data_IF_050486170779
#
_entry.id   IF_050486170779
#
_cell.length_a   1.000
_cell.length_b   1.000
_cell.length_c   1.000
_cell.angle_alpha   90.00
_cell.angle_beta   90.00
_cell.angle_gamma   90.00
#
_symmetry.space_group_name_H-M   'P 1'
#
loop_
_entity.id
_entity.type
_entity.pdbx_description
1 polymer ?
#
# COMPACT_ATOMS: atom_id res chain seq x y z
N UNK A 1 -11.87 -0.62 -2.32
CA UNK A 1 -10.73 0.73 -1.83
C UNK A 1 -11.64 2.10 -2.18
N UNK A 2 -11.76 2.65 -1.56
CA UNK A 2 -12.43 4.33 -1.67
C UNK A 2 -11.12 5.60 -2.28
N UNK A 3 -11.67 6.24 -3.01
CA UNK A 3 -10.45 6.91 -3.50
C UNK A 3 -11.47 8.65 -3.12
N UNK A 4 -11.14 9.64 -2.47
CA UNK A 4 -11.42 10.82 -2.01
C UNK A 4 -9.92 11.99 -2.92
N UNK A 5 -10.57 12.59 -3.72
CA UNK A 5 -9.67 13.79 -4.09
C UNK A 5 -10.27 15.05 -3.10
N UNK A 6 -8.72 15.02 -2.90
CA UNK A 6 -8.96 16.61 -2.50
C UNK A 6 -8.14 17.85 -3.45
N UNK A 7 -8.61 18.60 -4.01
CA UNK A 7 -8.09 19.61 -4.76
C UNK A 7 -6.75 20.39 -3.92
N UNK A 8 -5.38 19.48 -4.68
CA UNK A 8 -4.23 20.17 -4.39
C UNK A 8 -3.18 19.93 -3.35
N UNK A 9 -3.99 18.09 -2.73
CA UNK A 9 -3.37 17.34 -2.10
C UNK A 9 -2.05 16.56 -2.61
N UNK A 10 -0.88 16.60 -2.14
CA UNK A 10 -0.10 15.22 -2.70
C UNK A 10 -1.29 13.71 -2.47
N UNK A 11 -1.08 13.00 -2.99
CA UNK A 11 -1.95 11.38 -3.02
C UNK A 11 -1.00 10.88 -1.77
N UNK A 12 -1.89 10.23 -1.04
CA UNK A 12 -1.44 9.58 0.09
C UNK A 12 -2.02 8.21 0.37
N UNK A 13 -1.81 7.18 0.84
CA UNK A 13 -2.35 5.97 1.43
C UNK A 13 -2.78 5.90 2.67
N UNK A 14 -4.04 5.89 2.84
CA UNK A 14 -3.99 6.16 4.30
C UNK A 14 -4.94 4.71 4.97
N UNK A 15 -3.88 4.48 6.40
CA UNK A 15 -4.72 2.97 7.13
C UNK A 15 -5.24 3.50 7.56
N UNK A 16 -6.26 2.48 7.83
CA UNK A 16 -7.22 2.76 8.84
C UNK A 16 -7.69 1.20 9.48
N UNK A 17 -7.84 1.03 10.84
CA UNK A 17 -8.57 0.31 11.49
C UNK A 17 -9.61 -0.03 11.21
N UNK A 18 -10.34 -1.25 11.57
CA UNK A 18 -11.42 -1.35 11.60
C UNK A 18 -12.57 -0.23 12.47
N UNK A 19 -12.04 0.63 13.24
CA UNK A 19 -12.43 1.72 14.43
C UNK A 19 -12.28 2.83 13.69
N UNK A 20 -11.93 2.75 12.44
CA UNK A 20 -11.77 3.89 11.23
C UNK A 20 -10.44 5.15 12.12
N UNK A 21 -9.79 4.57 12.89
CA UNK A 21 -8.84 5.28 13.25
C UNK A 21 -7.60 5.36 12.23
N UNK A 22 -6.56 6.62 12.20
CA UNK A 22 -5.53 6.36 11.08
C UNK A 22 -4.42 5.81 11.40
N UNK A 23 -4.14 4.55 11.05
CA UNK A 23 -2.51 4.10 11.34
C UNK A 23 -1.75 4.51 11.37
N UNK A 24 -1.70 4.83 9.73
CA UNK A 24 -0.55 5.14 9.13
C UNK A 24 -1.34 6.10 7.58
N UNK A 25 0.05 7.05 7.64
CA UNK A 25 -0.04 7.52 6.44
C UNK A 25 1.43 7.68 4.87
N UNK A 26 0.83 7.24 4.48
CA UNK A 26 2.21 6.60 3.02
C UNK A 26 1.84 7.94 1.70
N UNK A 27 2.89 8.94 1.52
CA UNK A 27 3.07 9.47 0.18
C UNK A 27 3.35 8.78 -0.93
N UNK A 28 2.57 8.81 -2.14
CA UNK A 28 2.85 8.07 -3.49
C UNK A 28 3.23 8.86 -4.28
N UNK A 29 3.64 10.45 -3.88
CA UNK A 29 3.73 11.54 -5.26
C UNK A 29 5.06 10.88 -5.86
N UNK A 30 6.04 9.92 -5.08
CA UNK A 30 6.91 9.48 -5.46
C UNK A 30 6.99 8.04 -6.27
N UNK A 31 5.72 7.51 -6.15
CA UNK A 31 5.73 6.01 -6.51
C UNK A 31 5.29 5.67 -7.81
N UNK A 32 5.56 4.90 -8.50
CA UNK A 32 4.86 4.55 -10.37
C UNK A 32 3.97 3.67 -9.68
N UNK A 33 2.45 3.72 -10.21
CA UNK A 33 1.77 2.51 -9.91
C UNK A 33 2.35 1.20 -10.07
N UNK A 34 2.86 0.60 -10.24
CA UNK A 34 3.85 -0.59 -10.08
C UNK A 34 3.59 -0.80 -8.66
N UNK A 35 4.87 0.05 -8.15
CA UNK A 35 5.49 0.41 -7.06
C UNK A 35 4.61 0.10 -5.99
N UNK A 36 3.64 1.25 -6.32
CA UNK A 36 2.10 1.01 -5.83
C UNK A 36 1.28 0.02 -5.37
N UNK A 37 0.88 -1.19 -6.68
CA UNK A 37 0.44 -2.15 -6.47
C UNK A 37 1.58 -3.19 -6.07
N UNK A 38 2.79 -2.72 -5.79
CA UNK A 38 2.98 -4.35 -4.95
C UNK A 38 3.06 -3.25 -3.73
N UNK A 39 3.40 -2.21 -3.04
CA UNK A 39 2.80 -1.87 -1.77
C UNK A 39 1.72 -2.25 -1.40
N UNK A 40 0.22 -2.69 -1.83
CA UNK A 40 -0.98 -2.92 -1.75
C UNK A 40 -0.73 -4.72 -1.31
N UNK A 41 0.17 -5.33 -2.26
CA UNK A 41 -0.26 -6.50 -2.31
C UNK A 41 1.03 -6.98 -0.80
N UNK A 42 1.93 -5.99 -0.69
CA UNK A 42 2.43 -6.16 0.61
C UNK A 42 1.54 -6.46 2.43
N UNK A 43 1.09 -4.85 1.80
CA UNK A 43 -0.01 -4.66 3.17
C UNK A 43 -0.97 -5.73 2.78
N UNK A 44 -1.02 -6.77 2.23
CA UNK A 44 -1.90 -7.66 2.17
C UNK A 44 -3.38 -7.52 1.49
N UNK A 45 -3.82 -7.26 0.54
CA UNK A 45 -4.95 -5.92 0.22
C UNK A 45 -5.03 -7.17 -1.02
N UNK A 46 -6.68 -8.02 -1.40
CA UNK A 46 -6.38 -8.26 -2.63
C UNK A 46 -7.00 -7.67 -3.97
N UNK A 47 -6.20 -8.04 -4.74
CA UNK A 47 -6.96 -7.27 -6.33
C UNK A 47 -7.99 -8.30 -7.16
N UNK A 48 -9.33 -7.93 -6.94
CA UNK A 48 -9.93 -8.50 -8.16
C UNK A 48 -9.95 -8.19 -9.42
N UNK A 49 -10.16 -9.09 -10.28
CA UNK A 49 -10.22 -8.86 -11.40
C UNK A 49 -11.18 -7.80 -12.34
N UNK A 50 -12.38 -7.90 -11.61
CA UNK A 50 -13.45 -7.04 -12.06
C UNK A 50 -13.94 -6.52 -10.89
N UNK A 51 -14.70 -5.24 -10.76
CA UNK A 51 -15.19 -4.73 -9.65
C UNK A 51 -16.36 -5.61 -8.90
N UNK A 52 -16.89 -5.85 -10.06
CA UNK A 52 -18.14 -7.12 -9.42
C UNK A 52 -17.51 -8.77 -9.12
N UNK A 53 -16.29 -9.07 -9.56
CA UNK A 53 -15.87 -10.17 -8.83
C UNK A 53 -15.93 -10.26 -7.81
N UNK A 54 -16.21 -11.78 -7.34
CA UNK A 54 -16.25 -12.14 -5.52
C UNK A 54 -14.80 -12.08 -5.14
N UNK A 55 -14.47 -11.73 -4.07
CA UNK A 55 -13.36 -12.10 -3.16
C UNK A 55 -12.93 -13.47 -2.94
N UNK A 56 -12.36 -13.99 -3.27
CA UNK A 56 -11.68 -15.76 -2.66
C UNK A 56 -12.27 -15.73 -1.00
N UNK A 57 -12.39 -16.82 -0.50
CA UNK A 57 -12.92 -17.24 0.97
C UNK A 57 -11.97 -16.60 2.12
N UNK A 58 -9.97 -16.98 1.16
CA UNK A 58 -8.95 -16.96 1.97
C UNK A 58 -8.56 -15.71 2.13
N UNK A 59 -9.13 -14.54 1.30
CA UNK A 59 -9.39 -12.87 1.60
C UNK A 59 -10.44 -12.22 1.80
N UNK A 60 -11.33 -12.46 2.16
CA UNK A 60 -12.82 -12.18 2.66
C UNK A 60 -12.49 -11.02 3.65
N UNK A 61 -11.77 -11.52 4.66
CA UNK A 61 -10.86 -10.54 5.58
C UNK A 61 -9.89 -10.24 5.53
N UNK A 62 -8.76 -10.28 4.30
CA UNK A 62 -7.94 -9.66 4.37
C UNK A 62 -7.95 -8.02 4.20
N UNK A 63 -7.25 -7.26 4.22
CA UNK A 63 -5.86 -7.09 5.15
C UNK A 63 -6.32 -7.41 6.48
N UNK A 64 -7.24 -7.07 7.52
CA UNK A 64 -7.03 -7.11 8.69
C UNK A 64 -7.15 -8.10 9.54
N UNK A 65 -7.13 -9.60 8.74
CA UNK A 65 -6.66 -11.05 9.60
C UNK A 65 -5.46 -11.05 9.34
N UNK A 66 -4.51 -10.45 9.11
CA UNK A 66 -3.46 -10.08 8.31
C UNK A 66 -2.52 -9.33 8.20
N UNK A 67 -2.71 -7.90 8.94
CA UNK A 67 -1.88 -7.05 9.41
C UNK A 67 -0.62 -7.55 9.54
N UNK A 68 0.59 -6.99 9.36
CA UNK A 68 1.46 -7.17 10.26
C UNK A 68 2.04 -6.13 11.44
N UNK A 69 2.03 -6.73 12.52
CA UNK A 69 1.92 -5.96 13.43
C UNK A 69 3.04 -4.55 13.37
N UNK A 70 3.88 -4.38 12.51
CA UNK A 70 5.11 -3.43 12.20
C UNK A 70 4.88 -3.02 10.72
N UNK A 71 3.97 -2.08 11.17
CA UNK A 71 4.19 -1.86 9.01
C UNK A 71 5.13 -0.49 8.84
N UNK A 72 5.98 -0.09 10.10
CA UNK A 72 7.22 0.79 10.19
C UNK A 72 8.38 0.17 9.18
N UNK A 73 8.78 -1.31 9.58
CA UNK A 73 9.50 -1.97 9.17
C UNK A 73 9.54 -1.93 7.41
N UNK A 74 8.30 -1.90 6.74
CA UNK A 74 8.59 -1.60 5.17
C UNK A 74 8.74 -0.60 4.45
N UNK A 75 9.05 0.95 5.71
CA UNK A 75 9.86 1.91 4.91
C UNK A 75 11.22 2.07 4.94
N UNK A 76 11.82 1.18 5.79
CA UNK A 76 13.22 1.32 5.57
C UNK A 76 13.69 0.65 4.27
N UNK A 77 13.04 -0.85 3.62
CA UNK A 77 13.09 -1.43 2.94
C UNK A 77 13.04 -0.80 0.94
N UNK A 78 12.35 -0.05 1.07
CA UNK A 78 12.00 0.87 0.10
C UNK A 78 12.97 1.92 -0.23
N UNK A 79 13.80 2.79 0.76
CA UNK A 79 14.38 3.86 0.43
C UNK A 79 15.98 3.33 0.07
N UNK A 80 16.10 2.09 0.49
CA UNK A 80 17.47 1.97 0.59
C UNK A 80 17.68 1.11 -1.14
N UNK A 81 16.56 0.58 -1.78
CA UNK A 81 16.72 0.34 -3.45
C UNK A 81 16.86 1.46 -4.08
N UNK A 82 16.84 2.98 -3.90
CA UNK A 82 17.42 3.74 -4.80
C UNK A 82 19.02 4.48 -4.58
N UNK A 83 19.93 3.32 -4.07
CA UNK A 83 21.41 3.46 -3.35
C UNK A 83 22.45 2.94 -4.32
N UNK A 84 21.96 2.64 -5.61
CA UNK A 84 23.41 2.04 -6.47
C UNK A 84 23.27 2.56 -7.79
N UNK A 85 23.52 3.52 -7.65
CA UNK A 85 24.18 4.14 -9.40
C UNK A 85 25.34 4.70 -9.30
N UNK A 86 25.86 3.50 -10.38
CA UNK A 86 27.41 4.12 -11.05
C UNK A 86 28.84 4.17 -10.44
N UNK A 87 29.89 3.37 -10.51
CA UNK A 87 30.97 3.43 -11.34
C UNK A 87 31.52 2.09 -11.54
N UNK A 88 31.75 1.90 -13.16
CA UNK A 88 33.04 0.92 -13.17
C UNK A 88 32.78 0.81 -14.22
N UNK A 89 34.22 1.27 -15.64
CA UNK A 89 33.63 0.78 -17.04
C UNK A 89 33.37 1.21 -18.47
#
# INVERSE_FOLDING_TARGET
MDLKYLAGADPELILLNIQFEELQRIPLSDMSRDEINQLMQELGFYRKETPDSPVPEAFQMAPANSLPPDVEAMKSRHKEKKGAGGSDL
#
